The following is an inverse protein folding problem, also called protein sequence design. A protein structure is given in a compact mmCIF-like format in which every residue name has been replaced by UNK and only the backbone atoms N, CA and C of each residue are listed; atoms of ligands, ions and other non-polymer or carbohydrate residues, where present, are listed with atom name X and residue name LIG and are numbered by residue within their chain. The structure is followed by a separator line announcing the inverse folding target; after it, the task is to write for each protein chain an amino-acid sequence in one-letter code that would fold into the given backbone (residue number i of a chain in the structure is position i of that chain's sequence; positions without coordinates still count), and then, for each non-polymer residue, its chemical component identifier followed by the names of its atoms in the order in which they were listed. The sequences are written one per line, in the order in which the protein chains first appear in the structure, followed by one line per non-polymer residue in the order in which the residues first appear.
data_IF_787222782456
#
_entry.id   IF_787222782456
#
_cell.length_a   1.000
_cell.length_b   1.000
_cell.length_c   1.000
_cell.angle_alpha   90.00
_cell.angle_beta   90.00
_cell.angle_gamma   90.00
#
_symmetry.space_group_name_H-M   'P 1'
#
loop_
_entity.id
_entity.type
_entity.pdbx_description
1 polymer ?
#
# COMPACT_ATOMS: atom_id res chain seq x y z
N UNK A 1 0.60 1.26 8.54
CA UNK A 1 1.76 1.86 7.77
C UNK A 1 2.88 1.81 8.02
N UNK A 2 4.14 1.37 7.54
CA UNK A 2 5.52 1.48 7.58
C UNK A 2 6.23 2.85 7.30
N UNK A 3 5.22 3.70 6.72
CA UNK A 3 6.47 4.99 6.19
C UNK A 3 7.00 5.67 7.35
N UNK A 4 6.33 6.07 8.82
CA UNK A 4 6.29 7.51 9.54
C UNK A 4 6.56 6.92 10.87
N UNK A 5 7.04 5.14 10.42
CA UNK A 5 7.47 4.38 11.70
C UNK A 5 6.57 3.44 12.59
N UNK A 6 6.74 2.86 13.82
CA UNK A 6 5.85 1.82 14.07
C UNK A 6 4.85 2.48 15.00
N UNK A 7 5.27 3.66 15.69
CA UNK A 7 4.29 4.52 16.34
C UNK A 7 2.89 5.28 15.96
N UNK A 8 3.41 5.42 14.74
CA UNK A 8 2.38 6.22 13.97
C UNK A 8 1.15 5.88 13.95
N UNK A 9 0.78 4.25 13.81
CA UNK A 9 -1.19 3.46 13.68
C UNK A 9 -1.50 4.07 15.29
N UNK A 10 -0.61 3.42 16.46
CA UNK A 10 -1.13 4.19 17.61
C UNK A 10 -1.28 5.52 17.49
N UNK A 11 -0.28 6.49 17.16
CA UNK A 11 -1.09 8.15 17.51
C UNK A 11 -2.27 8.26 16.30
N UNK A 12 -2.01 7.90 15.21
CA UNK A 12 -2.82 8.02 14.22
C UNK A 12 -4.17 7.48 13.83
N UNK A 13 -4.47 6.33 14.03
CA UNK A 13 -5.20 5.31 14.24
C UNK A 13 -6.05 5.12 15.34
N UNK A 14 -5.68 5.54 16.17
CA UNK A 14 -6.53 5.17 17.61
C UNK A 14 -5.92 3.64 18.37
N UNK A 15 -4.93 3.52 18.22
CA UNK A 15 -5.06 2.27 18.83
C UNK A 15 -3.56 1.34 17.97
N UNK A 16 -3.14 0.06 18.52
CA UNK A 16 -2.10 -0.68 17.81
C UNK A 16 -3.21 -1.86 16.60
N UNK A 17 -2.53 -2.23 15.69
CA UNK A 17 -3.24 -2.87 14.74
C UNK A 17 -3.60 -3.75 14.96
N UNK A 18 -4.05 -4.78 15.97
CA UNK A 18 -4.82 -5.64 16.83
C UNK A 18 -5.75 -5.47 18.06
N UNK A 19 -5.60 -4.25 18.04
CA UNK A 19 -6.42 -3.43 19.01
C UNK A 19 -7.71 -2.93 18.60
N UNK A 20 -7.51 -2.10 17.53
CA UNK A 20 -8.21 -1.55 16.82
C UNK A 20 -8.38 -1.78 15.37
N UNK A 21 -9.69 -1.77 14.48
CA UNK A 21 -9.80 -2.06 12.82
C UNK A 21 -9.74 -0.92 12.15
N UNK A 22 -9.45 0.44 12.58
CA UNK A 22 -9.36 2.09 12.07
C UNK A 22 -8.47 1.97 11.34
N UNK A 23 -6.77 1.18 11.69
CA UNK A 23 -6.06 1.25 10.30
C UNK A 23 -6.83 0.07 9.18
N UNK A 24 -7.33 -0.88 9.71
CA UNK A 24 -7.61 -1.96 8.35
C UNK A 24 -8.96 -0.56 7.56
N UNK A 25 -9.76 -0.04 8.35
CA UNK A 25 -10.78 0.45 7.91
C UNK A 25 -10.36 1.69 6.80
N UNK A 26 -9.46 2.14 7.25
CA UNK A 26 -8.60 3.65 6.64
C UNK A 26 -7.76 2.80 5.49
N UNK A 27 -7.62 1.57 5.05
CA UNK A 27 -6.81 1.10 4.28
C UNK A 27 -7.21 1.18 2.52
N UNK A 28 -7.05 1.56 1.88
CA UNK A 28 -7.54 1.20 0.17
C UNK A 28 -7.70 -0.36 0.21
N UNK A 29 -6.68 -1.17 0.64
CA UNK A 29 -6.80 -2.58 0.14
C UNK A 29 -8.46 -3.30 0.40
N UNK A 30 -9.19 -2.77 1.79
CA UNK A 30 -10.10 -3.33 2.03
C UNK A 30 -11.51 -2.88 1.31
N UNK A 31 -10.80 -2.04 0.30
CA UNK A 31 -11.76 -1.63 -0.70
C UNK A 31 -11.41 -2.19 -2.22
N UNK A 32 -10.48 -2.69 -2.55
CA UNK A 32 -9.88 -3.28 -3.34
C UNK A 32 -11.41 -3.62 -4.27
N UNK A 33 -12.37 -4.76 -3.54
CA UNK A 33 -14.01 -5.24 -4.79
C UNK A 33 -14.00 -3.87 -5.17
N UNK A 34 -13.94 -2.47 -5.05
CA UNK A 34 -14.96 -1.24 -5.46
C UNK A 34 -14.37 -1.02 -6.74
N UNK A 35 -12.82 -1.64 -6.75
CA UNK A 35 -12.49 -0.78 -8.11
C UNK A 35 -12.90 -0.97 -9.24
N UNK A 36 -12.73 -0.45 -9.90
CA UNK A 36 -13.17 -0.16 -11.39
C UNK A 36 -12.46 0.50 -12.99
N UNK A 37 -11.62 1.38 -12.20
CA UNK A 37 -10.96 2.24 -12.81
C UNK A 37 -9.28 1.28 -13.61
N UNK A 38 -8.79 1.29 -14.36
CA UNK A 38 -7.49 0.84 -14.38
C UNK A 38 -6.26 1.03 -13.45
N UNK A 39 -5.42 0.53 -12.99
CA UNK A 39 -4.88 1.36 -12.11
C UNK A 39 -3.17 1.25 -12.65
N UNK A 40 -2.53 1.96 -12.60
CA UNK A 40 -0.94 1.81 -12.30
C UNK A 40 -0.39 1.85 -11.51
N UNK A 41 0.11 0.87 -10.57
CA UNK A 41 1.08 0.87 -9.56
C UNK A 41 2.74 1.26 -9.60
N UNK A 42 2.80 2.50 -8.90
CA UNK A 42 4.56 2.54 -9.01
C UNK A 42 5.30 2.26 -7.88
N UNK A 43 6.67 1.65 -8.08
CA UNK A 43 6.76 1.06 -6.94
C UNK A 43 8.63 1.24 -7.07
N UNK A 44 9.33 1.63 -5.64
CA UNK A 44 11.06 1.18 -5.96
C UNK A 44 11.48 0.52 -4.76
N UNK A 45 12.41 -0.37 -5.62
CA UNK A 45 12.61 -1.84 -4.42
C UNK A 45 13.49 -1.70 -3.34
N UNK A 46 14.35 -0.55 -3.49
CA UNK A 46 14.86 0.01 -1.87
C UNK A 46 13.96 1.00 -0.97
N UNK A 47 12.51 1.21 -0.85
CA UNK A 47 12.00 1.90 -0.45
C UNK A 47 11.47 0.82 0.91
N UNK A 48 12.23 1.13 2.00
CA UNK A 48 12.05 0.80 2.88
C UNK A 48 11.03 1.39 4.14
N UNK A 49 10.67 2.87 3.36
CA UNK A 49 9.71 3.54 3.80
C UNK A 49 7.85 2.86 3.78
N UNK A 50 7.76 2.79 2.60
CA UNK A 50 6.69 2.40 1.93
C UNK A 50 7.34 0.62 1.11
N UNK A 51 7.31 -0.09 1.91
CA UNK A 51 7.51 -1.60 1.62
C UNK A 51 6.82 -2.32 0.52
N UNK A 52 7.45 -2.98 -0.42
CA UNK A 52 7.03 -3.67 -2.07
C UNK A 52 5.99 -3.88 -1.69
N UNK A 53 5.53 -4.83 -0.38
CA UNK A 53 4.49 -5.97 0.12
C UNK A 53 3.31 -4.66 -0.36
N UNK A 54 3.15 -3.46 0.03
CA UNK A 54 1.61 -3.06 0.16
C UNK A 54 1.52 -2.67 -1.25
N UNK A 55 2.61 -2.73 -2.53
CA UNK A 55 2.30 -2.40 -4.03
C UNK A 55 2.01 -3.89 -4.54
N UNK A 56 2.41 -5.14 -3.84
CA UNK A 56 1.77 -6.12 -4.86
C UNK A 56 1.09 -6.80 -4.22
N UNK A 57 0.35 -6.87 -2.77
CA UNK A 57 -0.79 -7.22 -2.17
C UNK A 57 -2.07 -5.96 -3.21
N UNK A 58 -2.04 -4.97 -3.33
CA UNK A 58 -3.38 -4.14 -3.87
C UNK A 58 -2.69 -4.72 -5.51
N UNK A 59 -1.93 -4.93 -5.88
CA UNK A 59 -2.33 -5.67 -7.74
C UNK A 59 -2.11 -6.50 -8.04
N UNK A 60 -1.90 -7.48 -6.72
CA UNK A 60 -2.75 -9.06 -6.47
C UNK A 60 -4.26 -8.78 -6.29
N UNK A 61 -4.37 -8.15 -5.79
CA UNK A 61 -5.98 -7.89 -5.85
C UNK A 61 -7.03 -7.38 -6.72
N UNK A 62 -5.86 -6.62 -7.35
CA UNK A 62 -6.89 -6.07 -8.83
C UNK A 62 -6.58 -7.44 -9.63
N UNK A 63 -5.54 -8.16 -9.99
CA UNK A 63 -5.61 -9.13 -10.59
C UNK A 63 -7.03 -10.21 -10.63
N UNK A 64 -7.22 -10.31 -9.58
CA UNK A 64 -8.11 -11.32 -8.74
C UNK A 64 -9.33 -10.99 -9.05
N UNK A 65 -9.35 -9.58 -8.99
CA UNK A 65 -10.57 -8.61 -9.46
C UNK A 65 -11.08 -8.88 -11.03
N UNK A 66 -9.91 -8.79 -11.78
CA UNK A 66 -10.35 -8.79 -13.20
C UNK A 66 -9.93 -7.11 -13.52
N UNK A 67 -9.60 -6.10 -12.76
CA UNK A 67 -9.51 -5.08 -12.78
C UNK A 67 -8.00 -4.93 -13.65
N UNK A 68 -8.34 -4.20 -14.84
CA UNK A 68 -6.74 -3.76 -15.85
C UNK A 68 -5.90 -3.19 -14.40
N UNK A 69 -4.66 -3.85 -14.55
CA UNK A 69 -3.47 -3.41 -13.79
C UNK A 69 -2.46 -3.04 -14.09
N UNK A 70 -1.44 -2.53 -14.02
CA UNK A 70 0.09 -2.50 -14.48
C UNK A 70 0.83 -2.30 -12.95
N UNK A 71 2.29 -2.74 -12.59
CA UNK A 71 3.10 -2.62 -11.51
C UNK A 71 4.19 -2.61 -11.97
N UNK A 72 4.77 -1.34 -12.44
CA UNK A 72 5.99 -0.79 -12.50
C UNK A 72 7.30 -0.85 -11.13
N UNK A 73 7.89 -1.33 -11.26
CA UNK A 73 9.31 -1.50 -10.15
C UNK A 73 10.63 -0.73 -10.68
N UNK A 74 10.86 0.56 -9.62
CA UNK A 74 12.03 0.95 -10.11
C UNK A 74 13.46 0.92 -9.35
N UNK A 75 14.06 0.08 -9.85
CA UNK A 75 15.42 -0.99 -9.44
C UNK A 75 16.46 0.30 -8.72
N UNK A 76 16.91 0.45 -7.45
CA UNK A 76 17.99 1.15 -7.09
C UNK A 76 17.65 2.56 -6.77
N UNK A 77 15.89 2.66 -6.76
CA UNK A 77 15.74 3.80 -6.35
C UNK A 77 15.03 3.76 -4.75
N UNK A 78 14.85 4.81 -4.12
CA UNK A 78 14.08 4.51 -2.91
C UNK A 78 12.84 5.46 -2.18
N UNK A 79 12.24 5.92 -1.30
CA UNK A 79 11.05 6.78 -0.80
C UNK A 79 10.86 7.93 -2.03
N UNK A 80 12.16 8.37 -2.15
CA UNK A 80 12.34 9.76 -3.27
C UNK A 80 12.35 9.67 -4.41
N UNK A 81 11.94 8.59 -5.30
CA UNK A 81 11.87 8.38 -6.67
C UNK A 81 10.87 9.32 -7.23
N UNK A 82 10.58 10.48 -6.84
CA UNK A 82 9.93 11.47 -8.05
C UNK A 82 10.50 12.51 -7.30
N UNK A 83 11.39 12.96 -6.73
CA UNK A 83 12.13 13.79 -6.63
C UNK A 83 13.50 14.52 -6.70
#
# INVERSE_FOLDING_TARGET
SSDIGYYYVQDQHGGRPWESDMPWRDSPLRYAPQARTPLLLLQSTEDYRCEMDQAFQMFTAMKVLGVESRLCLFRGENHELSR
#
